data_IF_565409420044
#
_entry.id   IF_565409420044
#
_cell.length_a   1.000
_cell.length_b   1.000
_cell.length_c   1.000
_cell.angle_alpha   90.00
_cell.angle_beta   90.00
_cell.angle_gamma   90.00
#
_symmetry.space_group_name_H-M   'P 1'
#
loop_
_entity.id
_entity.type
_entity.pdbx_description
1 polymer ?
#
# COMPACT_ATOMS: atom_id res chain seq x y z
N UNK A 1 6.24 9.98 -15.39
CA UNK A 1 5.85 9.46 -14.09
C UNK A 1 4.68 10.21 -13.88
N UNK A 2 3.19 9.67 -13.36
CA UNK A 2 2.22 10.89 -12.85
C UNK A 2 1.94 11.24 -11.83
N UNK A 3 1.55 12.16 -12.01
CA UNK A 3 0.92 12.63 -10.67
C UNK A 3 -0.30 11.99 -10.50
N UNK A 4 -0.66 11.87 -8.92
CA UNK A 4 -1.68 11.43 -8.49
C UNK A 4 -2.59 12.59 -7.54
N UNK A 5 -4.13 12.66 -7.66
CA UNK A 5 -4.47 13.41 -6.63
C UNK A 5 -4.99 12.88 -5.45
N UNK A 6 -4.42 12.94 -4.17
CA UNK A 6 -5.09 12.37 -2.86
C UNK A 6 -5.86 13.10 -1.54
N UNK A 7 -6.33 12.24 -1.22
CA UNK A 7 -6.61 13.26 0.49
C UNK A 7 -5.92 12.27 1.35
N UNK A 8 -5.60 13.22 2.34
CA UNK A 8 -6.24 12.15 3.69
C UNK A 8 -6.90 13.11 4.81
N UNK A 9 -7.24 12.05 5.63
CA UNK A 9 -8.42 12.26 6.75
C UNK A 9 -7.98 11.60 8.12
N UNK A 10 -8.63 12.63 8.59
CA UNK A 10 -8.63 12.79 10.00
C UNK A 10 -9.77 12.85 10.75
N UNK A 11 -10.16 12.02 11.85
CA UNK A 11 -11.53 11.97 12.73
C UNK A 11 -11.04 12.57 14.32
N UNK A 12 -11.27 13.75 14.55
CA UNK A 12 -11.13 14.05 15.72
C UNK A 12 -11.75 13.41 17.09
N UNK A 13 -11.25 12.34 17.78
CA UNK A 13 -12.67 11.68 18.60
C UNK A 13 -12.46 12.57 19.75
N UNK A 14 -11.97 13.54 20.46
CA UNK A 14 -11.94 14.09 21.10
C UNK A 14 -11.96 15.61 20.68
N UNK A 15 -12.49 16.66 21.12
CA UNK A 15 -12.78 18.21 20.96
C UNK A 15 -11.18 18.45 21.48
N UNK A 16 -10.42 19.34 21.09
CA UNK A 16 -8.91 20.08 21.35
C UNK A 16 -7.89 20.25 20.56
N UNK A 17 -7.07 20.85 20.51
CA UNK A 17 -6.05 20.86 19.48
C UNK A 17 -5.33 19.52 19.18
N UNK A 18 -5.66 19.53 17.80
CA UNK A 18 -4.43 18.17 17.29
C UNK A 18 -3.56 18.81 16.30
N UNK A 19 -2.35 18.08 16.45
CA UNK A 19 -1.08 18.53 16.03
C UNK A 19 -1.11 17.16 15.17
N UNK A 20 -1.17 17.45 13.24
CA UNK A 20 -0.69 16.81 12.37
C UNK A 20 -0.21 17.08 11.47
N UNK A 21 0.78 16.39 11.08
CA UNK A 21 1.84 16.52 9.57
C UNK A 21 1.46 16.74 8.57
N UNK A 22 1.60 17.57 7.83
CA UNK A 22 0.99 18.10 6.77
C UNK A 22 2.13 17.46 5.03
N UNK A 23 1.66 17.18 3.80
CA UNK A 23 1.92 17.13 2.92
C UNK A 23 3.28 17.60 2.65
N UNK A 24 4.39 17.22 2.45
CA UNK A 24 4.92 18.16 2.18
C UNK A 24 6.21 17.14 1.32
N UNK A 25 7.43 18.04 0.25
CA UNK A 25 8.27 17.63 -0.61
C UNK A 25 9.45 16.82 0.20
N UNK A 26 9.90 15.96 0.03
CA UNK A 26 10.61 14.80 1.37
C UNK A 26 11.41 14.18 -0.07
N UNK A 27 12.28 13.50 0.20
CA UNK A 27 13.38 12.44 -0.62
C UNK A 27 12.24 11.08 -1.42
N UNK A 28 12.17 10.73 -2.49
CA UNK A 28 11.08 10.00 -3.16
C UNK A 28 10.26 10.75 -3.39
N UNK A 29 9.79 11.88 -3.45
CA UNK A 29 8.32 12.54 -3.70
C UNK A 29 8.36 14.19 -3.68
N UNK A 30 7.18 14.71 -4.63
CA UNK A 30 6.91 16.21 -4.58
C UNK A 30 5.35 15.57 -4.40
N UNK A 31 5.13 17.21 -3.70
CA UNK A 31 3.91 17.45 -3.31
C UNK A 31 3.29 18.97 -3.55
N UNK A 32 2.63 19.37 -4.33
CA UNK A 32 1.50 20.36 -4.74
C UNK A 32 0.08 20.41 -4.38
N UNK A 33 -0.50 21.96 -5.05
CA UNK A 33 -1.85 21.99 -4.66
C UNK A 33 -2.52 21.55 -2.88
N UNK A 34 -1.65 22.08 -2.22
CA UNK A 34 -1.98 21.47 -0.92
C UNK A 34 -3.36 22.61 -0.73
N UNK A 35 -4.50 21.95 0.08
CA UNK A 35 -5.53 22.26 -0.02
C UNK A 35 -6.23 21.50 1.21
N UNK A 36 -6.25 22.85 2.74
CA UNK A 36 -7.04 22.35 3.51
C UNK A 36 -8.76 22.54 4.08
N UNK A 37 -9.06 21.13 4.58
CA UNK A 37 -10.81 21.88 4.48
C UNK A 37 -11.21 22.87 5.65
N UNK A 38 -9.92 22.90 6.72
CA UNK A 38 -10.19 24.04 7.62
C UNK A 38 -8.75 24.66 7.89
N UNK A 39 -9.33 25.71 8.11
CA UNK A 39 -7.66 26.75 8.46
C UNK A 39 -6.75 26.26 9.50
N UNK A 40 -5.62 25.96 9.51
CA UNK A 40 -4.87 25.82 10.80
C UNK A 40 -5.04 26.80 12.08
N UNK A 41 -4.56 26.70 13.11
CA UNK A 41 -4.32 27.80 14.19
C UNK A 41 -2.83 28.46 13.72
N UNK A 42 -1.89 27.52 13.62
CA UNK A 42 -0.85 27.63 13.16
C UNK A 42 0.14 26.45 12.43
N UNK A 43 0.82 26.58 11.45
CA UNK A 43 2.00 26.11 10.40
C UNK A 43 3.11 26.46 10.95
N UNK A 44 4.31 25.00 11.15
CA UNK A 44 5.43 25.66 11.41
C UNK A 44 6.46 24.10 10.88
N UNK A 45 7.57 24.61 10.70
CA UNK A 45 9.26 23.31 10.44
C UNK A 45 9.55 22.77 11.89
N UNK A 46 9.10 21.41 12.06
CA UNK A 46 9.86 20.94 12.86
C UNK A 46 10.59 19.53 12.97
N UNK A 47 12.28 19.33 13.14
CA UNK A 47 12.65 18.28 13.11
C UNK A 47 12.23 17.89 11.23
N UNK A 48 12.32 18.69 10.53
CA UNK A 48 12.53 18.80 9.04
C UNK A 48 10.60 18.24 8.30
N UNK A 49 9.84 18.23 9.66
CA UNK A 49 8.42 18.02 9.02
C UNK A 49 7.78 18.92 9.31
N UNK A 50 6.39 19.27 7.98
CA UNK A 50 5.51 20.32 7.80
C UNK A 50 4.52 20.24 9.00
N UNK A 51 4.78 21.16 9.92
CA UNK A 51 3.18 20.19 11.13
C UNK A 51 2.17 21.27 11.20
N UNK A 52 0.54 21.23 11.10
CA UNK A 52 -0.19 21.92 11.12
C UNK A 52 -1.11 21.71 12.64
N UNK A 53 -1.49 22.76 13.45
CA UNK A 53 -2.44 22.51 14.57
C UNK A 53 -3.52 22.93 14.41
N UNK A 54 -4.88 22.24 14.81
CA UNK A 54 -5.98 22.49 14.34
C UNK A 54 -7.10 22.12 15.82
N UNK A 55 -7.39 23.25 16.23
CA UNK A 55 -8.69 23.58 16.75
C UNK A 55 -9.58 22.32 16.09
N UNK A 56 -10.34 20.79 16.97
CA UNK A 56 -11.27 20.49 16.11
C UNK A 56 -12.35 20.05 17.14
N UNK A 57 -13.44 19.85 17.26
CA UNK A 57 -14.82 19.60 17.65
C UNK A 57 -14.46 18.12 17.59
N UNK A 58 -15.18 17.44 18.41
CA UNK A 58 -15.83 15.59 18.73
C UNK A 58 -16.28 15.83 17.55
N UNK A 59 -15.52 14.70 17.06
CA UNK A 59 -16.49 13.62 16.04
C UNK A 59 -15.70 14.87 14.26
N UNK A 60 -15.31 15.95 14.64
CA UNK A 60 -14.81 16.54 13.05
C UNK A 60 -14.31 16.19 12.32
N UNK A 61 -14.61 16.16 11.35
CA UNK A 61 -13.40 15.60 10.38
C UNK A 61 -12.63 16.71 9.53
N UNK A 62 -11.70 16.27 9.14
CA UNK A 62 -10.56 17.21 9.13
C UNK A 62 -10.05 16.37 7.43
N UNK A 63 -9.80 17.03 6.11
CA UNK A 63 -9.04 16.51 5.05
C UNK A 63 -8.69 17.35 4.88
N UNK A 64 -7.45 16.52 3.71
CA UNK A 64 -6.16 17.52 3.12
C UNK A 64 -6.21 17.36 2.09
N UNK A 65 -6.25 18.08 0.69
CA UNK A 65 -6.15 17.20 0.08
C UNK A 65 -4.54 18.22 -1.04
N UNK A 66 -3.95 17.01 -1.90
CA UNK A 66 -2.73 17.59 -2.71
C UNK A 66 -2.62 16.82 -3.41
N UNK A 67 -1.98 17.14 -4.59
CA UNK A 67 -0.82 16.11 -5.88
C UNK A 67 0.28 15.77 -4.99
N UNK A 68 0.31 14.61 -5.25
CA UNK A 68 1.94 14.01 -5.13
C UNK A 68 2.66 13.01 -6.59
N UNK A 69 3.87 13.71 -6.86
CA UNK A 69 4.52 12.94 -7.62
C UNK A 69 5.35 12.16 -6.85
N UNK A 70 5.30 10.47 -6.82
CA UNK A 70 6.07 9.66 -6.34
C UNK A 70 7.35 9.98 -7.18
N UNK A 71 8.71 9.65 -6.58
CA UNK A 71 10.03 9.12 -7.21
C UNK A 71 10.45 8.10 -6.28
N UNK A 72 10.82 6.93 -7.69
CA UNK A 72 11.54 6.15 -6.96
C UNK A 72 12.90 6.13 -6.42
N UNK A 73 13.29 5.95 -5.33
CA UNK A 73 14.50 5.83 -4.87
C UNK A 73 15.21 4.56 -4.94
N UNK A 74 16.65 4.36 -5.42
CA UNK A 74 17.21 2.79 -5.48
C UNK A 74 18.71 3.34 -4.92
N UNK A 75 19.39 3.18 -3.84
CA UNK A 75 20.61 3.22 -3.80
C UNK A 75 21.02 2.26 -3.42
N UNK A 76 22.65 1.99 -3.57
CA UNK A 76 23.08 0.56 -2.99
C UNK A 76 24.16 1.44 -1.92
N UNK A 77 23.25 1.36 -0.39
CA UNK A 77 24.00 1.84 0.52
C UNK A 77 25.34 0.14 0.48
N UNK A 78 26.21 1.12 1.61
CA UNK A 78 27.28 0.48 1.80
C UNK A 78 27.23 -1.01 3.24
N UNK A 79 26.11 -0.65 4.15
CA UNK A 79 25.46 -1.80 5.00
C UNK A 79 24.30 -2.42 4.36
N UNK A 80 24.32 -2.52 3.34
CA UNK A 80 23.48 -3.65 2.22
C UNK A 80 23.82 -5.16 2.71
N UNK A 81 24.53 -5.44 2.29
CA UNK A 81 25.16 -7.06 2.36
C UNK A 81 25.58 -7.49 3.67
N UNK A 82 25.74 -6.59 4.66
CA UNK A 82 25.94 -6.47 5.67
C UNK A 82 24.37 -7.09 6.41
N UNK A 83 23.67 -6.30 6.32
CA UNK A 83 22.10 -6.93 7.10
C UNK A 83 21.34 -8.01 6.13
N UNK A 84 21.81 -8.68 5.20
CA UNK A 84 21.33 -9.50 4.42
C UNK A 84 21.69 -10.69 5.41
N UNK A 85 22.39 -10.23 6.03
CA UNK A 85 22.88 -11.99 7.09
C UNK A 85 22.61 -12.00 8.32
N UNK A 86 21.51 -10.78 8.27
CA UNK A 86 20.80 -10.49 9.95
C UNK A 86 18.83 -10.49 9.71
N UNK A 87 18.58 -10.94 10.80
CA UNK A 87 17.66 -10.87 10.56
C UNK A 87 16.43 -9.45 10.69
N UNK A 88 16.06 -9.20 10.01
CA UNK A 88 15.15 -7.59 9.12
C UNK A 88 15.11 -7.11 10.42
N UNK A 89 14.14 -7.66 11.52
CA UNK A 89 13.72 -7.18 12.92
C UNK A 89 14.63 -6.40 13.24
N UNK A 90 16.06 -6.93 13.52
CA UNK A 90 17.19 -6.20 14.38
C UNK A 90 18.38 -5.06 13.32
N UNK A 91 17.74 -4.92 12.09
CA UNK A 91 18.21 -4.30 11.51
C UNK A 91 18.01 -2.40 12.03
N UNK A 92 17.49 -2.13 12.21
CA UNK A 92 17.76 -0.64 12.61
C UNK A 92 18.68 -0.68 13.99
N UNK A 93 18.75 -1.30 14.70
CA UNK A 93 19.43 -1.83 16.08
C UNK A 93 20.61 -1.95 15.50
N UNK A 94 20.86 -3.00 14.55
CA UNK A 94 22.10 -2.90 14.29
C UNK A 94 23.07 -1.45 13.63
N UNK A 95 22.02 -0.88 13.04
CA UNK A 95 22.59 0.01 11.96
C UNK A 95 22.82 1.05 13.16
N UNK A 96 22.01 1.18 14.13
CA UNK A 96 22.68 2.30 15.11
C UNK A 96 23.26 2.08 15.82
N UNK A 97 23.52 0.77 16.34
CA UNK A 97 24.79 0.66 16.66
C UNK A 97 25.88 0.85 16.43
N UNK A 98 26.01 0.31 14.82
CA UNK A 98 27.25 0.90 14.01
C UNK A 98 27.34 2.90 13.79
N UNK A 99 26.55 3.37 14.30
CA UNK A 99 26.46 5.17 14.39
C UNK A 99 25.97 5.67 13.25
N UNK A 100 24.92 4.95 12.88
CA UNK A 100 23.90 5.45 11.57
C UNK A 100 23.41 6.24 12.15
N UNK A 101 22.65 7.33 11.56
CA UNK A 101 21.45 8.34 12.38
C UNK A 101 20.25 7.22 11.43
N UNK A 102 19.53 6.39 12.42
CA UNK A 102 18.42 6.04 12.30
C UNK A 102 16.88 6.68 12.70
N UNK A 103 16.07 7.39 11.93
CA UNK A 103 14.67 7.46 11.62
C UNK A 103 13.71 7.04 11.65
N UNK A 104 12.52 7.06 12.09
CA UNK A 104 11.26 6.27 12.27
C UNK A 104 11.03 6.90 10.69
N UNK A 105 10.31 6.57 9.76
CA UNK A 105 9.74 7.28 8.65
C UNK A 105 8.12 6.63 8.68
N UNK A 106 6.77 7.93 9.08
CA UNK A 106 5.36 7.50 8.96
C UNK A 106 5.09 8.04 7.68
N UNK A 107 3.75 7.68 7.78
CA UNK A 107 3.27 7.48 6.09
C UNK A 107 2.73 6.32 5.11
N UNK A 108 2.31 6.70 4.21
CA UNK A 108 1.29 5.46 3.66
C UNK A 108 1.77 5.10 1.98
N UNK A 109 1.55 3.84 2.06
CA UNK A 109 1.43 2.90 1.00
C UNK A 109 0.06 3.29 0.26
N UNK A 110 0.50 3.89 -1.44
CA UNK A 110 -0.55 4.49 -2.05
C UNK A 110 -2.14 3.30 -2.55
N UNK A 111 -1.90 2.03 -1.51
CA UNK A 111 -2.92 1.45 -1.59
C UNK A 111 -4.37 2.23 -0.50
N UNK A 112 -3.36 3.03 0.06
CA UNK A 112 -4.45 3.32 1.20
C UNK A 112 -4.33 3.61 2.54
N UNK A 113 -3.07 2.14 3.09
CA UNK A 113 -3.00 1.99 4.24
C UNK A 113 -1.37 2.63 4.72
N UNK A 114 -1.91 2.97 6.05
CA UNK A 114 -0.67 3.35 6.90
C UNK A 114 0.09 2.85 7.02
N UNK A 115 1.74 2.95 6.84
CA UNK A 115 2.69 2.11 7.04
C UNK A 115 4.03 3.04 7.67
N UNK A 116 5.26 2.03 8.42
CA UNK A 116 6.01 2.80 8.93
C UNK A 116 7.14 1.85 8.65
N UNK A 117 8.46 2.59 7.93
CA UNK A 117 9.79 2.55 7.70
C UNK A 117 10.95 3.17 8.65
N UNK A 118 12.07 3.11 8.04
CA UNK A 118 13.13 3.34 8.59
C UNK A 118 14.01 4.55 7.75
N UNK A 119 14.57 5.48 8.10
CA UNK A 119 15.25 6.31 7.17
C UNK A 119 16.51 6.09 7.69
N UNK A 120 17.65 5.22 7.34
CA UNK A 120 19.17 5.53 7.60
C UNK A 120 20.19 6.14 7.18
N UNK A 121 20.65 7.65 7.67
CA UNK A 121 21.61 8.49 6.68
C UNK A 121 20.58 9.23 5.52
N UNK A 122 19.22 9.57 5.99
CA UNK A 122 17.92 9.74 4.91
C UNK A 122 17.62 8.54 4.15
N UNK A 123 18.30 7.66 3.91
CA UNK A 123 17.85 6.42 2.88
C UNK A 123 16.87 5.31 3.44
N UNK A 124 15.74 4.95 2.73
CA UNK A 124 14.97 4.47 3.17
C UNK A 124 15.13 3.10 3.56
N UNK A 125 14.75 1.92 4.85
CA UNK A 125 15.12 1.08 5.07
C UNK A 125 13.67 0.52 5.74
N UNK A 126 13.39 -0.43 4.58
CA UNK A 126 11.80 -1.33 5.05
C UNK A 126 12.12 -2.80 5.64
N UNK A 127 12.37 -3.33 6.46
CA UNK A 127 12.22 -4.48 6.93
C UNK A 127 11.02 -5.09 7.16
N UNK A 128 9.68 -5.18 6.88
CA UNK A 128 8.51 -5.55 6.78
C UNK A 128 8.37 -5.30 5.18
N UNK A 129 8.55 -4.32 4.83
CA UNK A 129 8.29 -4.99 3.26
C UNK A 129 9.18 -5.63 2.19
N UNK A 130 10.23 -5.86 3.16
CA UNK A 130 11.49 -6.64 2.80
C UNK A 130 11.17 -8.16 2.88
N UNK A 131 10.27 -8.24 4.05
CA UNK A 131 10.38 -9.72 4.56
C UNK A 131 8.43 -10.18 4.17
N UNK A 132 7.78 -9.19 3.77
CA UNK A 132 6.66 -9.70 3.11
C UNK A 132 6.64 -9.96 1.73
N UNK A 133 7.52 -9.16 0.71
CA UNK A 133 8.14 -9.31 -0.19
C UNK A 133 9.11 -11.20 -0.81
N UNK A 134 9.47 -11.16 0.66
CA UNK A 134 10.49 -12.47 0.61
C UNK A 134 9.04 -14.16 0.72
N UNK A 135 8.49 -13.72 1.62
CA UNK A 135 7.66 -14.37 1.95
C UNK A 135 6.56 -14.62 0.67
N UNK A 136 5.92 -13.81 0.07
CA UNK A 136 4.94 -13.42 -1.08
C UNK A 136 5.50 -12.11 -2.15
N UNK A 137 6.57 -12.74 -2.88
CA UNK A 137 6.46 -11.52 -4.21
C UNK A 137 5.55 -10.70 -5.33
N UNK A 138 4.40 -11.67 -4.81
CA UNK A 138 3.09 -11.00 -5.04
C UNK A 138 2.29 -9.88 -4.71
N UNK A 139 3.39 -9.55 -3.25
CA UNK A 139 2.24 -8.70 -2.40
C UNK A 139 1.96 -7.39 -2.54
N UNK A 140 2.80 -6.50 -3.08
CA UNK A 140 2.40 -5.26 -4.38
C UNK A 140 1.92 -4.98 -5.35
N UNK A 141 1.48 -6.98 -6.00
CA UNK A 141 0.66 -6.55 -7.05
C UNK A 141 -0.74 -5.88 -7.41
N UNK A 142 -1.14 -5.89 -6.43
CA UNK A 142 -2.36 -4.80 -6.15
C UNK A 142 -1.91 -3.25 -6.83
N UNK A 143 -0.89 -3.10 -6.11
CA UNK A 143 -0.21 -1.41 -6.27
C UNK A 143 0.41 -1.51 -8.42
N UNK A 144 0.31 -2.59 -8.74
CA UNK A 144 1.03 -2.50 -10.19
C UNK A 144 2.43 -2.58 -9.74
N UNK A 145 3.18 -3.04 -8.76
CA UNK A 145 4.43 -3.59 -9.26
C UNK A 145 4.84 -5.46 -8.25
N UNK A 146 5.93 -5.55 -8.87
CA UNK A 146 6.81 -6.46 -8.17
C UNK A 146 8.30 -6.70 -8.17
N UNK A 147 8.50 -5.88 -6.92
CA UNK A 147 9.89 -5.80 -6.99
C UNK A 147 10.46 -6.72 -6.51
N UNK A 148 12.12 -6.56 -6.51
CA UNK A 148 13.13 -7.27 -5.50
C UNK A 148 13.06 -6.99 -4.48
N UNK A 149 12.68 -7.88 -3.39
CA UNK A 149 12.73 -7.88 -1.90
C UNK A 149 13.97 -6.71 -1.72
N UNK A 150 15.38 -7.03 -2.35
CA UNK A 150 16.16 -5.83 -1.92
C UNK A 150 16.09 -4.15 -2.16
N UNK A 151 15.31 -3.64 -2.97
CA UNK A 151 14.93 -2.66 -3.30
C UNK A 151 14.95 -1.82 -2.01
N UNK A 152 13.96 -2.49 -1.00
CA UNK A 152 13.78 -1.63 0.11
C UNK A 152 15.09 -1.85 1.11
N UNK A 153 16.16 -2.11 0.95
CA UNK A 153 17.56 -2.07 1.86
C UNK A 153 18.11 -0.96 0.55
N UNK A 154 17.68 0.25 1.17
CA UNK A 154 17.86 1.91 0.20
C UNK A 154 17.22 2.36 -0.57
N UNK A 155 16.01 1.61 -0.49
CA UNK A 155 15.04 2.29 -1.82
C UNK A 155 13.51 2.14 -1.82
N UNK A 156 12.76 1.98 -2.96
CA UNK A 156 11.26 2.34 -2.84
C UNK A 156 10.83 2.54 -4.75
N UNK A 157 9.68 1.37 -4.67
CA UNK A 157 9.35 1.83 -6.03
C UNK A 157 8.60 3.03 -6.33
N UNK A 158 8.56 3.93 -5.72
CA UNK A 158 7.30 5.13 -5.98
C UNK A 158 6.12 4.96 -5.43
N UNK A 159 5.94 4.04 -4.71
CA UNK A 159 3.99 3.53 -4.19
C UNK A 159 4.21 3.78 -2.51
N UNK A 160 4.70 5.06 -2.24
CA UNK A 160 4.19 5.55 -0.66
C UNK A 160 4.10 6.81 -0.94
N UNK A 161 3.88 7.47 0.20
CA UNK A 161 3.85 8.51 0.75
C UNK A 161 4.42 8.81 2.04
N UNK A 162 5.99 9.24 2.39
CA UNK A 162 5.96 10.03 3.47
C UNK A 162 5.68 11.51 4.27
N UNK A 163 5.04 11.10 5.64
CA UNK A 163 5.10 11.97 5.84
C UNK A 163 5.05 12.90 7.21
N UNK A 164 5.88 11.75 7.73
CA UNK A 164 6.94 12.39 8.69
C UNK A 164 8.08 11.24 9.15
N UNK A 165 8.88 11.81 9.84
CA UNK A 165 10.18 11.83 10.06
C UNK A 165 9.87 11.67 11.29
N UNK A 166 10.34 10.69 12.42
CA UNK A 166 10.35 10.99 13.97
C UNK A 166 11.88 10.19 14.62
N UNK A 167 11.87 10.67 15.63
CA UNK A 167 13.72 10.27 16.43
C UNK A 167 12.96 8.39 16.47
N UNK A 168 14.24 7.42 16.18
CA UNK A 168 14.15 6.26 16.82
C UNK A 168 14.93 6.22 18.01
N UNK A 169 15.11 4.94 18.92
CA UNK A 169 13.31 4.63 19.38
C UNK A 169 12.70 5.97 20.13
N UNK A 170 11.45 5.82 19.91
CA UNK A 170 10.35 6.76 20.48
C UNK A 170 9.28 6.88 20.16
N UNK A 171 8.30 7.35 20.88
CA UNK A 171 7.04 7.76 20.98
C UNK A 171 6.08 7.29 19.99
N UNK A 172 4.91 6.98 19.94
CA UNK A 172 4.00 7.02 18.96
C UNK A 172 3.39 8.09 18.78
N UNK A 173 3.52 8.41 17.40
CA UNK A 173 3.10 10.10 17.27
C UNK A 173 1.75 10.18 16.05
N UNK A 174 0.30 10.73 16.47
CA UNK A 174 -0.66 10.98 15.84
C UNK A 174 -0.35 10.84 14.30
N UNK A 175 -0.84 9.64 13.69
CA UNK A 175 -1.01 10.01 12.38
C UNK A 175 -2.52 10.29 11.60
N UNK A 176 -2.38 10.36 10.54
CA UNK A 176 -4.00 10.26 9.76
C UNK A 176 -4.31 9.01 9.30
N UNK A 177 -5.88 8.88 9.37
CA UNK A 177 -6.55 7.48 9.65
C UNK A 177 -6.12 6.83 8.23
N UNK A 178 -6.05 7.48 7.05
CA UNK A 178 -6.46 6.87 5.62
C UNK A 178 -6.08 8.43 4.51
N UNK A 179 -5.20 7.95 3.39
CA UNK A 179 -5.51 8.37 2.63
C UNK A 179 -6.25 7.67 1.44
N UNK A 180 -6.77 8.33 0.93
CA UNK A 180 -7.12 7.93 -0.56
C UNK A 180 -7.22 8.70 -1.37
N UNK A 181 -7.07 7.75 -3.03
CA UNK A 181 -7.21 8.40 -4.56
C UNK A 181 -8.44 9.15 -4.73
N UNK A 182 -8.05 10.67 -5.58
CA UNK A 182 -9.56 11.52 -5.59
C UNK A 182 -9.39 11.08 -7.52
N UNK A 183 -8.67 10.71 -8.03
CA UNK A 183 -8.71 10.10 -9.00
C UNK A 183 -9.37 9.33 -9.63
N UNK A 184 -10.49 9.53 -10.55
CA UNK A 184 -10.66 8.37 -11.27
C UNK A 184 -10.91 7.12 -11.15
N UNK A 185 -11.03 5.35 -10.56
CA UNK A 185 -10.64 4.05 -10.05
C UNK A 185 -11.77 3.84 -11.73
N UNK A 186 -11.71 3.64 -12.70
CA UNK A 186 -12.74 2.67 -13.53
C UNK A 186 -13.00 1.06 -12.79
N UNK A 187 -11.95 0.48 -12.23
CA UNK A 187 -11.44 -0.75 -11.98
C UNK A 187 -12.52 -1.41 -10.50
N UNK A 188 -13.23 0.16 -9.86
CA UNK A 188 -13.38 -0.99 -8.45
C UNK A 188 -15.26 -1.23 -9.40
N UNK A 189 -15.99 -0.38 -10.06
CA UNK A 189 -17.26 -0.55 -10.61
C UNK A 189 -16.88 -1.63 -11.63
N UNK A 190 -15.90 -1.60 -12.54
CA UNK A 190 -15.98 -3.04 -13.53
C UNK A 190 -15.61 -4.34 -13.12
N UNK A 191 -15.20 -4.70 -11.71
CA UNK A 191 -14.57 -5.43 -10.94
C UNK A 191 -16.53 -5.83 -10.02
N UNK A 192 -17.11 -4.99 -9.92
CA UNK A 192 -18.54 -5.07 -9.16
C UNK A 192 -19.57 -5.97 -10.35
N UNK A 193 -19.42 -5.39 -11.54
CA UNK A 193 -20.50 -5.91 -12.72
C UNK A 193 -19.66 -7.39 -12.69
N UNK A 194 -18.62 -7.19 -13.42
CA UNK A 194 -17.94 -8.36 -13.69
C UNK A 194 -17.90 -9.82 -12.63
N UNK A 195 -18.07 -9.43 -11.21
CA UNK A 195 -18.29 -10.35 -10.04
C UNK A 195 -19.53 -10.90 -9.93
N UNK A 196 -20.68 -9.88 -10.33
CA UNK A 196 -21.95 -10.06 -10.41
C UNK A 196 -23.00 -10.70 -11.66
N UNK A 197 -22.09 -10.36 -12.85
CA UNK A 197 -22.36 -10.82 -13.49
C UNK A 197 -21.74 -12.60 -13.72
N UNK A 198 -20.56 -12.79 -13.33
CA UNK A 198 -20.32 -14.11 -13.08
C UNK A 198 -20.94 -14.96 -12.00
N UNK A 199 -21.15 -13.99 -10.67
CA UNK A 199 -22.42 -14.83 -9.94
C UNK A 199 -23.62 -15.61 -10.26
N UNK A 200 -24.02 -14.38 -11.46
CA UNK A 200 -25.49 -15.10 -12.32
C UNK A 200 -25.07 -15.98 -13.12
N UNK A 201 -24.00 -16.42 -13.51
CA UNK A 201 -23.10 -17.27 -14.25
C UNK A 201 -22.78 -18.81 -13.59
N UNK A 202 -22.43 -18.20 -12.29
CA UNK A 202 -22.38 -19.39 -11.58
C UNK A 202 -23.61 -20.47 -11.51
N UNK A 203 -24.33 -19.07 -11.29
CA UNK A 203 -26.17 -20.05 -11.08
C UNK A 203 -26.98 -20.22 -12.03
N UNK A 204 -26.24 -20.53 -13.45
CA UNK A 204 -26.61 -20.86 -14.49
C UNK A 204 -27.22 -20.53 -15.64
N UNK A 205 -27.10 -18.64 -15.21
CA UNK A 205 -27.24 -17.60 -15.73
C UNK A 205 -26.40 -17.47 -17.10
N UNK A 206 -27.17 -17.80 -18.38
CA UNK A 206 -26.24 -16.68 -19.60
C UNK A 206 -25.82 -15.46 -19.81
N UNK A 207 -24.93 -14.89 -18.86
CA UNK A 207 -24.68 -13.40 -19.42
C UNK A 207 -23.57 -13.16 -19.98
N UNK A 208 -22.88 -14.71 -20.54
CA UNK A 208 -21.27 -13.97 -21.17
C UNK A 208 -20.21 -13.43 -20.68
N UNK A 209 -19.70 -13.40 -21.63
CA UNK A 209 -18.15 -12.73 -21.44
C UNK A 209 -18.07 -11.43 -21.21
N UNK A 210 -18.93 -10.70 -21.93
CA UNK A 210 -18.69 -9.56 -21.96
C UNK A 210 -19.11 -8.59 -20.88
N UNK A 211 -19.27 -9.02 -19.61
CA UNK A 211 -19.49 -7.77 -18.80
C UNK A 211 -18.01 -8.00 -17.63
N UNK A 212 -17.41 -9.04 -18.33
CA UNK A 212 -16.03 -9.72 -17.37
C UNK A 212 -14.84 -9.14 -18.22
N UNK A 213 -14.84 -8.35 -19.44
CA UNK A 213 -14.06 -8.56 -20.53
C UNK A 213 -13.16 -6.75 -20.13
N UNK A 214 -14.25 -6.14 -19.78
CA UNK A 214 -13.39 -4.82 -19.67
C UNK A 214 -13.15 -4.10 -18.48
N UNK A 215 -13.12 -5.22 -17.09
CA UNK A 215 -12.69 -5.97 -16.04
C UNK A 215 -11.08 -6.30 -16.14
N UNK A 216 -10.86 -7.29 -17.00
CA UNK A 216 -9.59 -8.50 -17.41
C UNK A 216 -8.61 -7.04 -17.81
N UNK A 217 -9.43 -6.11 -18.73
CA UNK A 217 -8.53 -5.30 -19.59
C UNK A 217 -7.80 -3.96 -18.55
N UNK A 218 -8.51 -3.63 -17.82
CA UNK A 218 -8.29 -2.50 -17.14
C UNK A 218 -7.36 -3.33 -15.95
N UNK A 219 -7.64 -4.33 -15.40
CA UNK A 219 -6.60 -5.05 -14.83
C UNK A 219 -4.94 -5.53 -15.75
N UNK A 220 -5.29 -5.97 -16.09
CA UNK A 220 -3.75 -5.77 -17.45
C UNK A 220 -3.44 -4.77 -17.62
N UNK A 221 -3.82 -3.65 -17.84
CA UNK A 221 -3.07 -2.73 -17.87
C UNK A 221 -2.67 -1.63 -16.41
N UNK A 222 -3.72 -2.13 -15.11
CA UNK A 222 -2.93 -1.87 -13.90
C UNK A 222 -1.54 -2.67 -13.79
N UNK A 223 -1.48 -4.13 -13.77
CA UNK A 223 -0.45 -5.36 -13.22
C UNK A 223 -0.03 -5.96 -13.82
N UNK A 224 -0.55 -5.63 -15.36
CA UNK A 224 0.31 -6.45 -16.46
C UNK A 224 1.84 -6.21 -16.47
N UNK A 225 2.57 -5.26 -16.46
CA UNK A 225 3.40 -5.14 -16.36
C UNK A 225 4.39 -5.77 -14.88
N UNK A 226 3.79 -5.72 -13.64
CA UNK A 226 4.25 -6.26 -12.83
C UNK A 226 4.07 -8.04 -12.81
N UNK A 227 3.09 -8.50 -13.33
CA UNK A 227 2.69 -10.07 -13.32
C UNK A 227 4.09 -10.38 -14.45
N UNK A 228 4.56 -9.40 -15.72
CA UNK A 228 5.41 -10.04 -16.59
C UNK A 228 6.69 -10.29 -15.45
N UNK A 229 7.20 -8.54 -15.09
CA UNK A 229 8.15 -8.78 -14.46
C UNK A 229 8.06 -9.85 -12.69
N UNK A 230 7.15 -10.47 -12.36
CA UNK A 230 6.76 -11.51 -11.74
C UNK A 230 7.47 -12.96 -12.31
N UNK A 231 6.86 -13.23 -13.63
CA UNK A 231 6.68 -15.00 -13.71
C UNK A 231 8.57 -15.30 -13.73
N UNK A 232 9.56 -14.47 -14.37
CA UNK A 232 10.77 -15.02 -14.01
C UNK A 232 11.13 -15.24 -12.72
N UNK A 233 10.91 -15.13 -12.24
CA UNK A 233 11.06 -15.10 -10.51
C UNK A 233 10.27 -15.62 -9.73
N UNK A 234 9.10 -16.04 -9.33
CA UNK A 234 8.02 -16.72 -9.00
C UNK A 234 7.13 -17.04 -10.41
N UNK A 235 7.10 -18.32 -10.53
CA UNK A 235 5.78 -18.76 -12.16
C UNK A 235 4.37 -18.92 -11.53
N UNK A 236 4.65 -19.77 -10.34
CA UNK A 236 3.47 -20.22 -9.84
C UNK A 236 2.49 -19.27 -9.42
N UNK A 237 3.40 -18.17 -8.56
CA UNK A 237 2.67 -17.10 -8.69
C UNK A 237 2.46 -16.22 -9.42
N UNK A 238 2.78 -15.93 -9.99
CA UNK A 238 2.61 -14.76 -11.56
C UNK A 238 1.39 -15.37 -12.44
N UNK A 239 1.28 -16.54 -12.03
CA UNK A 239 0.31 -18.08 -13.03
C UNK A 239 -1.06 -17.89 -11.94
N UNK A 240 -1.19 -17.87 -11.03
CA UNK A 240 -2.72 -17.80 -9.70
C UNK A 240 -3.10 -16.81 -10.66
N UNK A 241 -2.89 -15.67 -10.49
CA UNK A 241 -3.92 -14.82 -11.04
C UNK A 241 -4.91 -14.64 -12.86
N UNK A 242 -3.53 -14.90 -13.16
CA UNK A 242 -4.50 -15.49 -14.74
C UNK A 242 -4.85 -16.57 -14.93
N UNK A 243 -5.05 -18.04 -14.29
CA UNK A 243 -5.65 -19.01 -14.25
C UNK A 243 -6.75 -18.61 -13.32
N UNK A 244 -7.00 -18.44 -12.49
CA UNK A 244 -8.01 -17.42 -11.58
C UNK A 244 -9.14 -17.24 -12.41
N UNK A 245 -8.36 -16.06 -13.34
CA UNK A 245 -9.68 -15.10 -13.99
C UNK A 245 -10.01 -16.44 -15.52
N UNK A 246 -8.92 -16.76 -15.95
CA UNK A 246 -8.96 -18.12 -17.01
C UNK A 246 -10.78 -19.17 -16.68
N UNK A 247 -10.66 -19.15 -15.57
CA UNK A 247 -11.64 -20.22 -15.01
C UNK A 247 -12.61 -19.56 -14.58
N UNK A 248 -12.96 -18.24 -14.29
CA UNK A 248 -14.05 -17.70 -13.93
C UNK A 248 -14.63 -16.87 -15.54
N UNK A 249 -14.14 -17.12 -16.73
CA UNK A 249 -14.11 -16.43 -17.81
C UNK A 249 -15.03 -17.85 -18.15
N UNK A 250 -14.61 -19.29 -18.01
CA UNK A 250 -14.83 -20.37 -18.19
C UNK A 250 -16.13 -20.42 -18.15
N UNK A 251 -16.80 -20.39 -16.37
CA UNK A 251 -17.96 -19.96 -16.13
C UNK A 251 -18.97 -19.01 -16.53
N UNK A 252 -18.54 -18.15 -17.58
CA UNK A 252 -19.05 -16.94 -17.87
C UNK A 252 -19.51 -17.94 -19.59
N UNK A 253 -18.36 -18.27 -20.57
CA UNK A 253 -18.53 -18.72 -21.01
C UNK A 253 -19.90 -20.06 -21.55
N UNK A 254 -19.40 -21.12 -20.53
CA UNK A 254 -20.35 -22.30 -20.41
C UNK A 254 -21.06 -22.38 -19.15
N UNK A 255 -21.97 -21.94 -18.62
CA UNK A 255 -22.81 -21.71 -17.36
C UNK A 255 -23.25 -22.99 -17.00
N UNK A 256 -22.26 -23.79 -16.12
CA UNK A 256 -22.74 -24.86 -15.52
C UNK A 256 -22.62 -24.97 -13.92
N UNK A 257 -23.91 -25.63 -13.48
CA UNK A 257 -23.85 -25.15 -11.83
C UNK A 257 -22.76 -25.76 -11.31
N UNK A 258 -22.23 -26.71 -11.99
CA UNK A 258 -21.26 -28.02 -11.42
C UNK A 258 -20.07 -27.19 -11.20
N UNK A 259 -19.74 -26.24 -12.46
CA UNK A 259 -17.89 -25.26 -12.23
C UNK A 259 -18.55 -23.95 -11.65
N UNK A 260 -20.02 -23.36 -11.79
CA UNK A 260 -19.93 -22.45 -10.79
C UNK A 260 -19.93 -22.83 -9.35
N UNK A 261 -20.42 -23.83 -8.76
CA UNK A 261 -19.56 -24.21 -7.69
C UNK A 261 -18.60 -24.67 -7.32
N UNK A 262 -18.03 -24.97 -8.50
CA UNK A 262 -16.42 -25.21 -8.34
C UNK A 262 -15.50 -23.91 -7.46
N UNK A 263 -16.25 -22.64 -8.48
CA UNK A 263 -15.10 -21.86 -8.80
C UNK A 263 -15.74 -20.91 -7.04
N UNK A 264 -17.02 -21.00 -7.03
CA UNK A 264 -17.26 -20.42 -5.79
C UNK A 264 -16.41 -21.12 -4.40
N UNK A 265 -15.84 -22.28 -4.36
CA UNK A 265 -15.69 -23.27 -3.47
C UNK A 265 -13.97 -22.88 -3.08
N UNK A 266 -13.67 -22.41 -4.62
CA UNK A 266 -12.00 -21.36 -5.42
C UNK A 266 -12.06 -20.49 -4.53
N UNK A 267 -12.77 -19.82 -5.00
CA UNK A 267 -13.29 -18.12 -4.32
C UNK A 267 -13.47 -17.77 -2.70
N UNK A 268 -14.37 -18.68 -2.51
CA UNK A 268 -14.24 -18.73 -0.83
C UNK A 268 -12.70 -19.30 -0.11
N UNK A 269 -12.73 -20.07 -0.61
CA UNK A 269 -11.07 -20.96 0.05
C UNK A 269 -10.14 -19.81 -0.17
N UNK A 270 -9.97 -19.16 -1.35
CA UNK A 270 -8.65 -18.35 -1.45
C UNK A 270 -8.93 -16.78 -0.46
N UNK A 271 -10.49 -16.47 -0.55
CA UNK A 271 -10.64 -15.13 0.50
C UNK A 271 -10.83 -16.04 2.34
N UNK A 272 -10.77 -16.94 2.30
CA UNK A 272 -10.52 -17.51 3.88
C UNK A 272 -9.09 -18.13 3.87
N UNK A 273 -8.49 -18.56 3.35
CA UNK A 273 -7.07 -18.41 3.33
C UNK A 273 -6.45 -17.67 4.17
N UNK A 274 -6.00 -17.53 5.43
CA UNK A 274 -5.33 -16.81 6.16
C UNK A 274 -4.10 -16.19 5.11
N UNK A 275 -4.31 -14.78 5.39
CA UNK A 275 -3.12 -13.86 4.93
C UNK A 275 -1.94 -14.32 5.79
N UNK A 276 -0.87 -14.85 5.17
CA UNK A 276 0.46 -14.94 6.18
C UNK A 276 0.94 -13.81 6.84
N UNK A 277 0.14 -12.15 6.63
CA UNK A 277 1.18 -11.35 7.12
C UNK A 277 0.36 -10.40 8.37
N UNK A 278 -0.86 -11.16 9.13
CA UNK A 278 -1.15 -10.54 10.24
C UNK A 278 0.39 -10.61 11.10
N UNK A 279 1.06 -9.78 11.81
CA UNK A 279 2.45 -10.27 13.00
C UNK A 279 1.26 -10.43 13.98
N UNK A 280 1.95 -11.50 14.88
CA UNK A 280 1.52 -11.91 16.37
C UNK A 280 1.20 -10.61 16.79
N UNK A 281 0.16 -10.36 17.25
CA UNK A 281 0.12 -9.38 18.38
C UNK A 281 1.03 -9.46 19.28
N UNK A 282 2.41 -8.35 19.48
CA UNK A 282 2.58 -9.00 20.68
C UNK A 282 2.39 -9.31 21.84
N UNK A 283 2.40 -10.43 23.08
CA UNK A 283 2.40 -10.61 24.28
C UNK A 283 2.65 -10.00 25.25
N UNK A 284 2.00 -8.76 25.44
CA UNK A 284 2.16 -7.79 26.47
C UNK A 284 0.54 -7.49 27.16
N UNK A 285 0.55 -8.04 28.30
CA UNK A 285 -0.60 -7.84 28.94
C UNK A 285 -1.16 -8.82 29.52
N UNK A 286 -0.44 -9.87 30.62
CA UNK A 286 -0.73 -10.30 31.71
C UNK A 286 -0.08 -9.81 32.61
#
# INVERSE_FOLDING_TARGET
MFSVRLALRFRALKAGEHLLPLPADLPGQRVWDLALSKRPLEVYEASGNALARFALEEGEVLEVRFSLRPEPLAHDPPWREALLREPPEAWPGILAHRGHRVERALGFLLSGRPHTWFLVDGLPLDPVLFQALKEDPAHLLPLGVAPRPRVYLGGHEGKRLLLMRAPWPGEEVPMWEGLRSLDPDPLPPARALALGALGLSALGLPTGPWPYLPYLLLLALRQGKALKDLFPTAPLRALEAPLFHAFALSVTLDPRPELGLGFLALFFWNRLRPSSGVPPESPEGA
#
